data_IF_913990959964
#
_entry.id   IF_913990959964
#
_cell.length_a   1.000
_cell.length_b   1.000
_cell.length_c   1.000
_cell.angle_alpha   90.00
_cell.angle_beta   90.00
_cell.angle_gamma   90.00
#
_symmetry.space_group_name_H-M   'P 1'
#
loop_
_entity.id
_entity.type
_entity.pdbx_description
1 polymer ?
#
# COMPACT_ATOMS: atom_id res chain seq x y z
N UNK A 1 -2.00 5.40 -27.48
CA UNK A 1 -2.88 5.57 -25.82
C UNK A 1 -2.21 6.94 -25.47
N UNK A 2 -3.08 8.23 -26.01
CA UNK A 2 -2.74 9.52 -24.99
C UNK A 2 -3.52 9.18 -23.65
N UNK A 3 -2.81 8.40 -22.53
CA UNK A 3 -2.91 8.45 -20.97
C UNK A 3 -3.28 10.09 -20.91
N UNK A 4 -4.39 10.40 -20.56
CA UNK A 4 -4.78 11.89 -20.26
C UNK A 4 -3.85 12.24 -18.75
N UNK A 5 -3.50 13.69 -19.27
CA UNK A 5 -3.05 14.58 -17.80
C UNK A 5 -3.69 13.66 -16.65
N UNK A 6 -5.11 14.12 -16.51
CA UNK A 6 -6.00 13.45 -15.28
C UNK A 6 -5.25 12.37 -14.52
N UNK A 7 -4.81 11.01 -15.33
CA UNK A 7 -4.59 9.70 -15.22
C UNK A 7 -3.21 10.09 -14.32
N UNK A 8 -2.16 10.56 -14.86
CA UNK A 8 -1.07 10.95 -14.17
C UNK A 8 -1.18 11.63 -13.24
N UNK A 9 -1.99 12.52 -12.95
CA UNK A 9 -2.63 13.83 -11.84
C UNK A 9 -2.62 12.65 -10.92
N UNK A 10 -3.83 11.51 -11.01
CA UNK A 10 -4.31 10.60 -10.08
C UNK A 10 -3.31 10.03 -9.58
N UNK A 11 -2.58 9.10 -10.50
CA UNK A 11 -1.26 8.20 -9.95
C UNK A 11 -0.35 9.13 -9.07
N UNK A 12 -0.12 10.21 -9.36
CA UNK A 12 0.50 11.06 -8.59
C UNK A 12 0.31 11.54 -7.12
N UNK A 13 -1.34 11.49 -6.93
CA UNK A 13 -2.12 12.07 -5.70
C UNK A 13 -1.67 10.78 -5.11
N UNK A 14 -2.51 9.75 -5.77
CA UNK A 14 -2.22 8.22 -4.98
C UNK A 14 -0.76 8.27 -4.52
N UNK A 15 0.18 7.78 -4.96
CA UNK A 15 1.72 7.88 -4.08
C UNK A 15 2.05 8.85 -3.64
N UNK A 16 1.45 10.18 -3.36
CA UNK A 16 1.77 11.29 -2.40
C UNK A 16 1.09 10.98 -1.64
N UNK A 17 -0.12 10.33 -0.96
CA UNK A 17 -0.95 9.92 -0.25
C UNK A 17 -0.22 9.02 0.85
N UNK A 18 0.07 7.72 0.17
CA UNK A 18 0.99 6.73 0.21
C UNK A 18 2.16 7.18 1.08
N UNK A 19 2.88 8.24 0.37
CA UNK A 19 3.98 8.27 0.74
C UNK A 19 4.02 9.24 2.21
N UNK A 20 2.41 9.82 2.71
CA UNK A 20 2.18 10.87 3.97
C UNK A 20 1.96 10.00 4.95
N UNK A 21 1.12 8.70 4.15
CA UNK A 21 0.79 7.69 5.58
C UNK A 21 2.32 7.24 6.10
N UNK A 22 3.62 6.56 5.12
CA UNK A 22 4.20 6.21 5.34
C UNK A 22 5.34 6.96 6.74
N UNK A 23 5.00 8.56 5.83
CA UNK A 23 5.95 9.29 7.29
C UNK A 23 5.08 8.91 8.52
N UNK A 24 3.59 9.14 8.65
CA UNK A 24 2.91 9.45 9.47
C UNK A 24 3.17 7.82 10.42
N UNK A 25 3.09 6.60 9.78
CA UNK A 25 3.53 5.44 10.32
C UNK A 25 5.10 5.37 11.34
N UNK A 26 6.02 6.32 10.98
CA UNK A 26 7.34 6.61 11.08
C UNK A 26 7.18 7.62 13.00
N UNK A 27 5.94 8.14 13.23
CA UNK A 27 5.98 8.70 14.38
C UNK A 27 5.55 7.49 15.35
N UNK A 28 6.60 8.25 16.87
CA UNK A 28 5.96 6.78 17.60
C UNK A 28 4.86 6.71 18.44
N UNK A 29 4.00 7.43 18.28
CA UNK A 29 2.23 7.52 18.65
C UNK A 29 1.55 6.40 17.58
N UNK A 30 1.90 6.27 16.42
CA UNK A 30 1.72 5.30 15.43
C UNK A 30 2.28 4.31 15.62
N UNK A 31 3.03 3.94 15.99
CA UNK A 31 4.42 2.61 16.49
C UNK A 31 3.81 2.47 17.62
N UNK A 32 3.60 2.55 18.89
CA UNK A 32 2.84 2.30 20.11
C UNK A 32 1.07 1.56 19.40
N UNK A 33 0.61 2.49 18.82
CA UNK A 33 -0.84 2.24 18.62
C UNK A 33 -0.60 0.78 17.72
N UNK A 34 -0.14 0.76 16.68
CA UNK A 34 0.16 -0.44 16.08
C UNK A 34 1.01 -1.82 16.30
N UNK A 35 1.51 -1.87 17.96
CA UNK A 35 2.17 -2.67 18.52
C UNK A 35 1.11 -3.22 19.40
N UNK A 36 0.07 -2.41 19.93
CA UNK A 36 -0.98 -2.56 21.03
C UNK A 36 -2.44 -3.45 19.94
N UNK A 37 -2.82 -2.52 18.29
CA UNK A 37 -3.53 -3.34 17.98
C UNK A 37 -3.95 -4.65 17.03
N UNK A 38 -1.95 -4.68 16.25
CA UNK A 38 -1.67 -5.46 15.24
C UNK A 38 -1.42 -6.76 16.07
N UNK A 39 -1.44 -7.93 16.10
CA UNK A 39 -1.48 -9.40 16.54
C UNK A 39 -0.31 -9.94 15.30
N UNK A 40 0.87 -10.52 15.93
CA UNK A 40 2.04 -10.61 15.41
C UNK A 40 3.34 -9.43 15.29
N UNK A 41 2.69 -8.38 15.78
CA UNK A 41 4.01 -7.35 15.16
C UNK A 41 4.75 -6.82 16.73
N UNK A 42 4.64 -7.34 17.80
CA UNK A 42 5.15 -7.41 19.48
C UNK A 42 6.28 -8.39 19.03
N UNK A 43 5.55 -9.21 18.81
CA UNK A 43 6.42 -10.54 19.19
C UNK A 43 7.65 -10.85 17.93
N UNK A 44 7.61 -10.28 16.66
CA UNK A 44 8.93 -9.84 16.16
C UNK A 44 9.91 -9.28 16.63
N UNK A 45 9.83 -8.19 17.94
CA UNK A 45 10.37 -7.25 18.46
C UNK A 45 10.82 -8.23 19.24
N UNK A 46 10.65 -9.20 20.02
CA UNK A 46 10.67 -9.87 21.32
C UNK A 46 11.79 -10.87 20.39
N UNK A 47 11.40 -11.83 19.35
CA UNK A 47 12.23 -12.17 18.49
C UNK A 47 13.55 -12.31 17.88
N UNK A 48 13.94 -10.92 18.01
CA UNK A 48 14.80 -10.06 17.51
C UNK A 48 15.72 -9.55 18.53
N UNK A 49 15.21 -9.50 19.86
CA UNK A 49 16.16 -9.45 21.20
C UNK A 49 16.86 -7.71 20.79
N UNK A 50 16.00 -6.80 20.21
CA UNK A 50 16.62 -5.76 19.77
C UNK A 50 16.13 -4.32 20.95
N UNK A 51 16.31 -4.77 22.13
CA UNK A 51 16.12 -3.97 23.10
C UNK A 51 15.16 -2.69 23.24
N UNK A 52 16.05 -1.82 23.53
CA UNK A 52 14.87 -0.26 23.84
C UNK A 52 14.76 0.25 22.21
N UNK A 53 15.35 -0.19 20.96
CA UNK A 53 14.96 -0.10 19.91
C UNK A 53 14.12 -0.55 18.93
N UNK A 54 12.93 -1.13 19.62
CA UNK A 54 11.69 -2.15 19.11
C UNK A 54 10.89 -0.91 18.40
N UNK A 55 10.68 0.03 18.94
CA UNK A 55 9.91 1.41 18.32
C UNK A 55 10.19 1.34 16.90
N UNK A 56 11.21 1.99 16.88
CA UNK A 56 12.01 2.29 15.49
C UNK A 56 12.02 0.81 14.47
N UNK A 57 12.41 -0.10 14.58
CA UNK A 57 12.03 -1.14 13.78
C UNK A 57 10.37 -1.47 13.25
N UNK A 58 9.81 -1.64 14.37
CA UNK A 58 8.24 -1.62 14.51
C UNK A 58 7.72 -0.59 13.08
N UNK A 59 8.07 0.71 13.09
CA UNK A 59 7.79 1.38 11.92
C UNK A 59 8.45 1.59 10.44
N UNK A 60 9.71 1.12 11.01
CA UNK A 60 10.25 0.56 9.22
C UNK A 60 9.45 -0.64 8.65
N UNK A 61 8.98 -1.85 9.36
CA UNK A 61 8.55 -2.91 8.99
C UNK A 61 7.13 -2.32 8.40
N UNK A 62 6.32 -1.67 9.12
CA UNK A 62 5.22 -0.55 8.80
C UNK A 62 5.31 -0.19 7.21
N UNK A 63 6.24 0.90 6.95
CA UNK A 63 6.89 1.35 5.80
C UNK A 63 6.93 0.41 4.87
N UNK A 64 7.46 -0.68 5.14
CA UNK A 64 7.82 -1.94 4.01
C UNK A 64 6.30 -2.92 3.93
N UNK A 65 5.45 -2.82 4.45
CA UNK A 65 4.08 -3.64 4.02
C UNK A 65 3.52 -2.78 3.48
N UNK A 66 3.58 -1.24 3.42
CA UNK A 66 2.43 -0.35 2.99
C UNK A 66 3.32 -0.07 1.25
N UNK A 67 4.67 -0.44 1.25
CA UNK A 67 5.57 -0.39 0.19
C UNK A 67 4.89 -1.73 -0.91
N UNK A 68 5.06 -2.85 0.00
CA UNK A 68 4.50 -4.25 -0.64
C UNK A 68 3.66 -3.82 -1.17
N UNK A 69 2.41 -3.29 -0.95
CA UNK A 69 0.87 -3.32 -1.05
C UNK A 69 0.82 -2.21 -1.90
N UNK A 70 1.62 -1.26 -2.23
CA UNK A 70 1.89 -0.08 -3.41
C UNK A 70 2.63 -0.79 -4.85
N UNK A 71 3.74 -1.86 -4.76
CA UNK A 71 3.89 -2.66 -5.64
C UNK A 71 2.84 -3.71 -6.24
N UNK A 72 2.46 -4.63 -5.24
CA UNK A 72 1.27 -5.61 -5.52
C UNK A 72 -0.16 -4.76 -6.04
N UNK A 73 -0.77 -3.68 -5.79
CA UNK A 73 -1.24 -2.44 -6.39
C UNK A 73 -1.21 -2.21 -8.06
N UNK A 74 0.41 -1.99 -8.12
CA UNK A 74 0.65 -1.70 -9.64
C UNK A 74 0.76 -2.96 -10.23
N UNK A 75 1.12 -4.35 -9.53
CA UNK A 75 1.25 -5.74 -10.37
C UNK A 75 -0.29 -6.19 -10.83
N UNK A 76 -1.44 -5.71 -9.92
CA UNK A 76 -2.60 -6.46 -10.52
C UNK A 76 -3.05 -5.34 -11.18
N UNK A 77 -2.85 -3.86 -11.25
CA UNK A 77 -3.22 -3.52 -12.22
C UNK A 77 -2.73 -3.29 -13.37
N UNK A 78 -0.77 -3.81 -13.56
CA UNK A 78 -0.02 -4.11 -15.09
C UNK A 78 -0.63 -5.48 -15.50
N UNK A 79 -1.26 -6.77 -14.38
CA UNK A 79 -1.62 -7.95 -14.89
C UNK A 79 -3.22 -7.68 -16.02
N UNK A 80 -3.95 -6.78 -14.85
CA UNK A 80 -5.62 -6.70 -15.58
C UNK A 80 -5.20 -6.13 -16.46
N UNK A 81 -4.39 -5.21 -17.14
CA UNK A 81 -4.33 -4.72 -18.96
C UNK A 81 -3.60 -5.65 -19.63
N UNK A 82 -3.34 -6.37 -19.14
CA UNK A 82 -2.94 -8.15 -20.12
C UNK A 82 -3.99 -8.60 -20.12
N UNK A 83 -4.82 -8.91 -19.25
CA UNK A 83 -5.83 -9.52 -19.53
C UNK A 83 -7.44 -9.01 -20.43
N UNK A 84 -7.01 -7.89 -20.62
CA UNK A 84 -8.34 -6.95 -21.05
C UNK A 84 -7.92 -7.26 -22.77
N UNK A 85 -8.66 -7.80 -23.39
CA UNK A 85 -8.35 -8.46 -24.82
C UNK A 85 -9.07 -7.73 -26.02
N UNK A 86 -10.37 -7.03 -25.57
CA UNK A 86 -11.07 -6.26 -26.74
C UNK A 86 -11.95 -5.21 -26.29
N UNK A 87 -11.55 -3.80 -27.39
CA UNK A 87 -11.95 -3.01 -27.69
C UNK A 87 -11.35 -1.53 -26.90
N UNK A 88 -10.73 -1.03 -28.20
CA UNK A 88 -10.37 0.31 -27.48
C UNK A 88 -11.13 1.32 -26.56
N UNK A 89 -12.73 1.18 -26.77
CA UNK A 89 -13.50 1.75 -26.16
C UNK A 89 -13.99 2.15 -24.81
N UNK A 90 -13.63 0.59 -24.51
CA UNK A 90 -13.87 0.23 -22.76
C UNK A 90 -12.70 -0.32 -22.17
N UNK A 91 -11.19 -0.29 -22.50
CA UNK A 91 -9.92 0.06 -22.50
C UNK A 91 -9.55 1.58 -21.74
N UNK A 92 -10.00 2.37 -22.55
CA UNK A 92 -10.45 3.89 -22.23
C UNK A 92 -11.11 4.59 -21.31
N UNK A 93 -12.57 3.75 -20.97
CA UNK A 93 -13.14 4.18 -19.99
C UNK A 93 -13.25 3.70 -18.82
N UNK A 94 -12.45 2.70 -18.38
CA UNK A 94 -11.99 2.11 -17.67
C UNK A 94 -10.57 1.71 -16.85
N UNK A 95 -9.93 2.90 -18.15
CA UNK A 95 -8.18 3.26 -17.34
C UNK A 95 -8.91 4.50 -16.71
N UNK A 96 -9.56 5.72 -17.30
CA UNK A 96 -9.59 7.11 -17.14
C UNK A 96 -10.83 7.12 -16.33
N UNK A 97 -11.80 6.56 -16.16
CA UNK A 97 -13.01 6.72 -15.59
C UNK A 97 -13.42 5.87 -14.12
N UNK A 98 -12.55 4.61 -13.51
CA UNK A 98 -12.96 3.90 -12.89
C UNK A 98 -12.20 4.35 -11.29
N UNK A 99 -11.30 5.03 -10.87
CA UNK A 99 -11.01 5.85 -10.30
C UNK A 99 -11.04 5.22 -8.48
N UNK A 100 -12.71 4.93 -8.09
CA UNK A 100 -12.84 4.94 -6.94
C UNK A 100 -12.94 3.51 -6.77
N UNK A 101 -12.88 2.68 -7.69
CA UNK A 101 -12.35 1.25 -7.38
C UNK A 101 -10.76 0.86 -7.36
N UNK A 102 -10.10 1.58 -8.33
CA UNK A 102 -8.49 1.65 -7.66
C UNK A 102 -8.53 1.62 -6.85
N UNK A 103 -8.56 3.02 -6.04
CA UNK A 103 -8.48 3.30 -4.18
C UNK A 103 -8.62 2.31 -3.37
N UNK A 104 -10.02 1.34 -3.99
CA UNK A 104 -10.76 1.32 -2.66
C UNK A 104 -9.90 -0.12 -2.94
N UNK A 105 -9.35 -0.88 -4.05
CA UNK A 105 -8.45 -2.03 -4.15
C UNK A 105 -7.29 -1.90 -3.09
N UNK A 106 -6.60 -0.52 -3.73
CA UNK A 106 -4.86 0.25 -2.41
C UNK A 106 -5.48 0.06 -1.29
N UNK A 107 -6.25 0.68 -0.70
CA UNK A 107 -7.15 0.51 0.34
C UNK A 107 -6.65 -1.10 0.97
N UNK A 108 -7.51 -2.02 0.35
CA UNK A 108 -7.88 -3.11 0.58
C UNK A 108 -6.76 -4.01 0.93
N UNK A 109 -5.60 -3.39 -0.31
CA UNK A 109 -4.30 -4.06 -0.43
C UNK A 109 -2.95 -3.36 0.89
N UNK A 110 -3.20 -2.17 1.42
CA UNK A 110 -2.54 -1.88 2.92
C UNK A 110 -2.92 -2.90 3.95
N UNK A 111 -4.40 -2.74 4.01
CA UNK A 111 -5.11 -3.14 5.46
C UNK A 111 -4.38 -5.14 4.92
N UNK A 112 -4.77 -5.55 3.93
CA UNK A 112 -4.36 -7.06 3.98
C UNK A 112 -2.80 -7.14 3.80
N UNK A 113 -1.74 -6.35 3.67
CA UNK A 113 -0.16 -6.43 3.95
C UNK A 113 -0.01 -6.16 5.50
N UNK A 114 -0.99 -5.93 6.43
CA UNK A 114 -0.93 -5.70 7.65
C UNK A 114 -1.12 -7.10 8.28
N UNK A 115 -2.31 -7.78 7.46
CA UNK A 115 -2.72 -8.97 8.06
C UNK A 115 -1.22 -10.40 7.09
N UNK A 116 -0.78 -9.78 6.68
CA UNK A 116 -0.09 -11.05 6.30
C UNK A 116 0.81 -11.52 7.47
N UNK A 117 0.90 -13.05 7.99
CA UNK A 117 1.31 -13.11 9.25
C UNK A 117 3.19 -13.40 8.24
N UNK A 118 4.30 -13.06 9.23
CA UNK A 118 5.46 -13.42 9.15
C UNK A 118 5.85 -14.47 9.48
N UNK A 119 6.33 -15.91 8.91
CA UNK A 119 6.99 -16.83 9.50
C UNK A 119 8.37 -16.88 9.72
#
# INVERSE_FOLDING_TARGET
MKESTATRFMYTIGLLAVTLVGCVMQSPEVQHAMAENIPNFNETCLLLNVGDNCERLMGYMAVYRVCFAMVAYHAVLFLWSLFVSSSYNCRAGLHQGFWFFKFLILVALCIAAFYIPKE
#
